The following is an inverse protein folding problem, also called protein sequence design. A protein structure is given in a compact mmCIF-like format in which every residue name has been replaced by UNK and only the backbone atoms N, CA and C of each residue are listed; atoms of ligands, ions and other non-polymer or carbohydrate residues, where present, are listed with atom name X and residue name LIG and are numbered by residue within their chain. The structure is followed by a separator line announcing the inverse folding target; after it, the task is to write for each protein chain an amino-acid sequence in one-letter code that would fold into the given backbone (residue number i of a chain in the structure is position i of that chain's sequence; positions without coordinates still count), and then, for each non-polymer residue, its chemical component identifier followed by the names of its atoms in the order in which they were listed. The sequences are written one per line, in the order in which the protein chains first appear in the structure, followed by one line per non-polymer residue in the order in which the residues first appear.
data_IF_986606705601
#
_entry.id   IF_986606705601
#
_cell.length_a   1.000
_cell.length_b   1.000
_cell.length_c   1.000
_cell.angle_alpha   90.00
_cell.angle_beta   90.00
_cell.angle_gamma   90.00
#
_symmetry.space_group_name_H-M   'P 1'
#
loop_
_entity.id
_entity.type
_entity.pdbx_description
1 polymer ?
#
# COMPACT_ATOMS: atom_id res chain seq x y z
N UNK A 1 -6.04 -0.51 19.20
CA UNK A 1 -5.29 -0.31 17.74
C UNK A 1 -4.68 0.34 17.16
N UNK A 2 -3.81 0.34 16.35
CA UNK A 2 -2.86 1.61 16.43
C UNK A 2 -3.37 1.75 14.50
N UNK A 3 -3.29 3.73 14.22
CA UNK A 3 -3.95 3.94 12.88
C UNK A 3 -2.98 4.86 11.94
N UNK A 4 -2.45 4.87 10.81
CA UNK A 4 -1.78 5.22 10.01
C UNK A 4 -2.10 6.12 9.04
N UNK A 5 -1.97 7.52 9.32
CA UNK A 5 -3.47 8.13 7.94
C UNK A 5 -1.85 9.17 7.09
N UNK A 6 -2.20 8.89 6.12
CA UNK A 6 -1.14 10.09 4.98
C UNK A 6 -1.80 10.30 3.57
N UNK A 7 -1.49 11.61 3.51
CA UNK A 7 -1.78 12.38 1.64
C UNK A 7 -0.87 12.69 1.27
N UNK A 8 -0.62 12.28 0.09
CA UNK A 8 0.31 13.14 -0.58
C UNK A 8 0.01 13.46 -2.12
N UNK A 9 0.36 14.59 -2.36
CA UNK A 9 0.15 14.91 -3.75
C UNK A 9 1.52 13.95 -5.09
N UNK A 10 0.82 13.56 -5.81
CA UNK A 10 2.11 12.96 -6.96
C UNK A 10 1.32 13.54 -8.74
N UNK A 11 3.01 13.94 -8.87
CA UNK A 11 2.48 14.48 -9.98
C UNK A 11 1.99 13.47 -11.59
N UNK A 12 1.19 12.75 -11.23
CA UNK A 12 0.64 12.02 -12.28
C UNK A 12 -0.48 12.02 -12.27
N UNK A 13 -1.24 10.86 -13.06
CA UNK A 13 -2.57 10.80 -13.26
C UNK A 13 -3.11 9.38 -12.09
N UNK A 14 -4.11 9.50 -11.78
CA UNK A 14 -5.03 8.12 -10.88
C UNK A 14 -4.14 6.51 -11.37
N UNK A 15 -4.93 6.64 -12.67
CA UNK A 15 -4.50 5.32 -13.19
C UNK A 15 -2.89 4.70 -13.71
N UNK A 16 -2.04 5.53 -13.38
CA UNK A 16 -0.57 5.44 -13.54
C UNK A 16 -0.18 4.77 -11.51
N UNK A 17 -0.49 5.66 -10.51
CA UNK A 17 -0.97 5.14 -9.41
C UNK A 17 -1.58 4.26 -9.36
N UNK A 18 -2.79 3.70 -9.69
CA UNK A 18 -3.08 2.21 -9.09
C UNK A 18 -2.28 1.32 -10.26
N UNK A 19 -2.35 1.29 -11.65
CA UNK A 19 -1.33 0.19 -11.59
C UNK A 19 -0.03 0.59 -11.10
N UNK A 20 0.86 1.41 -10.43
CA UNK A 20 1.82 1.09 -9.97
C UNK A 20 1.52 0.22 -8.49
N UNK A 21 0.53 0.54 -8.20
CA UNK A 21 0.21 -0.04 -6.59
C UNK A 21 -0.16 -1.63 -7.05
N UNK A 22 -0.65 -1.94 -8.09
CA UNK A 22 -1.40 -3.47 -8.25
C UNK A 22 -0.61 -4.24 -9.57
N UNK A 23 0.40 -3.84 -10.04
CA UNK A 23 1.53 -4.43 -11.41
C UNK A 23 2.29 -5.30 -10.59
N UNK A 24 2.55 -6.18 -10.43
CA UNK A 24 3.59 -6.87 -9.84
C UNK A 24 5.23 -6.59 -9.80
N UNK A 25 5.59 -5.84 -11.16
CA UNK A 25 6.66 -5.14 -11.73
C UNK A 25 7.01 -3.99 -11.42
N UNK A 26 5.96 -2.89 -11.09
CA UNK A 26 5.83 -1.73 -10.75
C UNK A 26 6.14 -1.43 -9.41
N UNK A 27 5.13 -2.92 -8.52
CA UNK A 27 5.54 -2.67 -7.08
C UNK A 27 6.50 -3.09 -6.86
N UNK A 28 6.79 -4.05 -7.07
CA UNK A 28 8.62 -4.88 -7.03
C UNK A 28 9.78 -3.21 -7.33
N UNK A 29 9.25 -2.37 -8.30
CA UNK A 29 10.11 -1.47 -8.41
C UNK A 29 10.54 -0.54 -7.07
N UNK A 30 8.84 -0.41 -6.75
CA UNK A 30 9.01 0.96 -6.01
C UNK A 30 9.55 0.31 -4.15
N UNK A 31 9.04 -0.63 -4.17
CA UNK A 31 9.28 -1.15 -2.58
C UNK A 31 11.02 -1.59 -2.90
N UNK A 32 11.67 -2.32 -3.71
CA UNK A 32 12.93 -3.31 -4.44
C UNK A 32 12.82 -4.59 -3.57
N UNK A 33 11.83 -4.73 -3.67
CA UNK A 33 11.44 -6.33 -2.91
C UNK A 33 10.33 -6.88 -3.46
N UNK A 34 10.50 -8.48 -3.90
CA UNK A 34 9.49 -8.89 -4.91
C UNK A 34 8.24 -9.20 -4.22
N UNK A 35 7.11 -8.57 -5.36
CA UNK A 35 6.01 -8.55 -4.68
C UNK A 35 5.05 -9.30 -6.13
N UNK A 36 4.35 -10.37 -5.20
CA UNK A 36 2.93 -11.42 -5.90
C UNK A 36 1.50 -10.47 -6.11
N UNK A 37 1.09 -9.82 -6.74
CA UNK A 37 0.27 -9.28 -7.11
C UNK A 37 -0.64 -9.10 -8.04
N UNK A 38 -2.21 -8.65 -8.10
CA UNK A 38 -2.85 -8.41 -9.44
C UNK A 38 -3.64 -7.34 -8.98
N UNK A 39 -4.60 -6.83 -10.33
CA UNK A 39 -5.56 -5.87 -10.21
C UNK A 39 -7.01 -6.70 -10.29
N UNK A 40 -7.09 -7.77 -9.64
CA UNK A 40 -8.22 -8.59 -9.42
C UNK A 40 -8.83 -8.83 -7.94
N UNK A 41 -9.99 -8.26 -7.42
CA UNK A 41 -10.60 -8.38 -6.22
C UNK A 41 -10.86 -9.96 -5.66
N UNK A 42 -10.21 -10.41 -5.01
CA UNK A 42 -10.67 -11.47 -4.20
C UNK A 42 -9.29 -12.40 -4.28
N UNK A 43 -8.23 -11.76 -5.41
CA UNK A 43 -7.17 -12.58 -5.18
C UNK A 43 -6.11 -12.44 -3.70
N UNK A 44 -4.91 -13.29 -3.65
CA UNK A 44 -4.44 -13.10 -2.17
C UNK A 44 -2.72 -12.64 -3.23
N UNK A 45 -2.58 -11.29 -2.19
CA UNK A 45 -1.04 -11.24 -2.61
C UNK A 45 -0.20 -11.05 -1.64
N UNK A 46 1.54 -10.96 -1.83
CA UNK A 46 2.36 -11.01 -1.14
C UNK A 46 3.44 -9.61 -1.55
N UNK A 47 3.85 -9.16 -0.33
CA UNK A 47 4.66 -8.12 -0.87
C UNK A 47 6.16 -8.31 0.13
N UNK A 48 7.16 -7.74 -0.35
CA UNK A 48 8.44 -7.74 0.27
C UNK A 48 9.18 -9.30 0.42
N UNK A 49 8.98 -9.66 -0.50
CA UNK A 49 9.20 -11.63 -0.46
C UNK A 49 8.41 -12.35 0.18
N UNK A 50 7.53 -12.45 0.67
CA UNK A 50 6.34 -13.06 1.75
C UNK A 50 6.54 -12.65 2.81
N UNK A 51 7.44 -11.37 3.09
CA UNK A 51 7.15 -10.52 4.44
C UNK A 51 5.82 -10.16 4.78
N UNK A 52 4.46 -9.75 3.61
CA UNK A 52 3.48 -8.84 4.10
C UNK A 52 2.86 -9.98 2.87
N UNK A 53 1.76 -9.98 3.57
CA UNK A 53 0.61 -10.59 3.09
C UNK A 53 -0.52 -10.26 3.30
N UNK A 54 -1.94 -10.66 2.50
CA UNK A 54 -3.32 -10.07 2.33
C UNK A 54 -4.12 -10.46 0.83
N UNK A 55 -5.17 -10.06 1.34
CA UNK A 55 -6.10 -10.05 0.09
C UNK A 55 -6.45 -8.93 -0.92
N UNK A 56 -6.62 -8.65 -1.91
CA UNK A 56 -7.79 -7.49 -2.88
C UNK A 56 -8.76 -7.60 -2.10
N UNK A 57 -9.80 -6.73 -1.23
CA UNK A 57 -11.12 -6.72 -0.69
C UNK A 57 -12.11 -6.19 -1.73
N UNK A 58 -11.13 -4.90 -2.10
CA UNK A 58 -12.33 -3.88 -3.03
C UNK A 58 -11.12 -3.48 -4.08
N UNK A 59 -11.48 -3.21 -4.98
CA UNK A 59 -10.75 -2.76 -6.20
C UNK A 59 -12.17 -1.79 -7.16
N UNK A 60 -11.86 -0.71 -6.94
CA UNK A 60 -12.60 0.63 -7.92
C UNK A 60 -11.29 0.88 -8.30
N UNK A 61 -11.61 0.56 -10.10
CA UNK A 61 -10.24 1.07 -10.66
C UNK A 61 -10.13 2.34 -11.13
N UNK A 62 -8.23 2.90 -10.72
CA UNK A 62 -8.24 4.23 -10.94
C UNK A 62 -8.98 4.79 -9.46
N UNK A 63 -9.50 4.65 -8.34
CA UNK A 63 -10.10 5.38 -7.61
C UNK A 63 -9.68 4.86 -6.36
N UNK A 64 -9.55 3.55 -5.97
CA UNK A 64 -9.35 2.69 -4.55
C UNK A 64 -9.16 1.75 -4.39
N UNK A 65 -8.46 1.23 -3.63
CA UNK A 65 -7.73 -0.34 -3.60
C UNK A 65 -8.35 -0.37 -1.71
N UNK A 66 -8.58 -1.73 -1.35
CA UNK A 66 -8.82 -1.74 0.10
C UNK A 66 -8.07 -3.45 0.27
N UNK A 67 -7.42 -3.20 0.88
CA UNK A 67 -6.54 -4.48 1.03
C UNK A 67 -6.74 -5.24 2.84
N UNK A 68 -6.22 -6.59 3.02
CA UNK A 68 -6.56 -6.88 4.42
C UNK A 68 -4.73 -7.02 4.14
N UNK A 69 -4.00 -6.60 5.52
CA UNK A 69 -2.35 -6.60 5.41
C UNK A 69 -2.06 -7.65 6.56
N UNK A 70 -0.74 -8.51 6.51
CA UNK A 70 -0.33 -8.91 7.89
C UNK A 70 0.96 -8.94 7.26
N UNK A 71 1.78 -9.09 8.15
CA UNK A 71 3.32 -9.00 8.50
C UNK A 71 3.75 -10.33 9.36
N UNK A 72 5.08 -10.80 8.81
CA UNK A 72 5.40 -11.57 9.89
C UNK A 72 6.80 -10.53 10.77
N UNK A 73 6.09 -10.15 11.76
CA UNK A 73 6.69 -9.40 12.72
C UNK A 73 6.55 -9.77 13.85
N UNK A 74 7.56 -8.77 14.56
CA UNK A 74 7.50 -9.45 16.28
C UNK A 74 6.03 -8.43 16.93
N UNK A 75 5.54 -9.49 17.58
CA UNK A 75 4.44 -9.26 18.33
C UNK A 75 2.99 -8.43 17.78
N UNK A 76 3.19 -9.06 16.14
CA UNK A 76 2.08 -9.34 15.36
C UNK A 76 1.24 -10.95 15.29
N UNK A 77 0.14 -10.90 15.71
CA UNK A 77 -0.50 -12.06 15.70
C UNK A 77 -0.99 -12.61 15.08
N UNK A 78 0.02 -14.04 14.24
CA UNK A 78 -0.24 -15.06 13.18
C UNK A 78 -1.74 -14.46 11.99
N UNK A 79 -2.69 -14.53 12.99
CA UNK A 79 -3.65 -14.68 12.34
C UNK A 79 -4.53 -13.55 12.07
N UNK A 80 -4.23 -12.71 12.47
CA UNK A 80 -4.44 -11.02 12.60
C UNK A 80 -3.99 -10.39 11.28
N UNK A 81 -5.20 -10.00 10.48
CA UNK A 81 -5.32 -8.99 9.58
C UNK A 81 -5.68 -7.28 9.95
N UNK A 82 -4.37 -6.58 9.23
CA UNK A 82 -4.87 -5.50 9.40
C UNK A 82 -5.54 -4.80 8.52
N UNK A 83 -6.23 -3.59 7.72
CA UNK A 83 -6.81 -2.93 6.66
C UNK A 83 -5.86 -1.67 6.04
N UNK A 84 -5.62 -2.27 4.81
CA UNK A 84 -4.97 -1.10 4.11
C UNK A 84 -5.95 -0.30 3.19
N UNK A 85 -6.34 1.06 2.88
CA UNK A 85 -7.00 1.77 1.95
C UNK A 85 -6.33 2.79 1.12
N UNK A 86 -6.38 2.61 -0.29
CA UNK A 86 -5.28 3.37 -0.90
C UNK A 86 -6.83 4.33 -1.67
N UNK A 87 -6.91 5.53 -1.52
CA UNK A 87 -7.93 6.46 -2.61
C UNK A 87 -7.08 7.33 -3.23
N UNK A 88 -7.42 7.76 -4.38
CA UNK A 88 -6.92 8.04 -5.48
C UNK A 88 -7.89 9.34 -5.92
N UNK A 89 -7.49 10.99 -5.83
CA UNK A 89 -8.34 11.61 -6.14
C UNK A 89 -7.72 12.75 -7.22
N UNK A 90 -8.38 13.10 -8.52
CA UNK A 90 -7.57 13.54 -9.45
C UNK A 90 -8.04 14.93 -8.78
N UNK A 91 -6.41 15.92 -9.09
CA UNK A 91 -6.38 17.34 -8.36
C UNK A 91 -5.76 18.42 -9.46
N UNK A 92 -5.93 19.40 -10.01
CA UNK A 92 -5.30 20.35 -10.66
C UNK A 92 -3.60 20.29 -10.87
N UNK A 93 -3.18 19.78 -9.41
CA UNK A 93 -1.44 19.77 -9.17
C UNK A 93 -1.42 18.15 -10.03
N UNK A 94 -2.09 17.20 -10.10
CA UNK A 94 -1.81 15.81 -10.44
C UNK A 94 -3.26 15.17 -9.42
N UNK A 95 -2.77 13.84 -8.30
CA UNK A 95 -3.24 13.28 -7.86
C UNK A 95 -3.01 12.91 -5.98
N UNK A 96 -4.25 13.67 -5.79
CA UNK A 96 -3.87 13.22 -3.98
C UNK A 96 -4.20 11.90 -3.86
N UNK A 97 -3.00 11.20 -3.27
CA UNK A 97 -3.22 9.78 -2.78
C UNK A 97 -3.84 9.95 -1.42
N UNK A 98 -4.63 9.44 -1.04
CA UNK A 98 -4.94 9.05 0.91
C UNK A 98 -4.88 7.86 0.95
N UNK A 99 -4.30 7.68 2.17
CA UNK A 99 -4.14 6.08 2.53
C UNK A 99 -4.33 6.32 4.00
N UNK A 100 -4.65 4.89 4.42
CA UNK A 100 -4.84 4.51 5.73
C UNK A 100 -4.80 3.22 5.85
N UNK A 101 -4.14 3.02 7.40
CA UNK A 101 -3.73 1.82 7.90
C UNK A 101 -4.42 1.70 9.21
N UNK A 102 -5.48 0.63 9.22
CA UNK A 102 -6.55 1.02 10.68
C UNK A 102 -6.27 -0.42 10.72
N UNK A 103 -6.16 -0.66 12.24
CA UNK A 103 -6.62 -1.92 13.31
C UNK A 103 -5.26 -2.83 13.38
N UNK A 104 -3.93 -2.00 13.13
CA UNK A 104 -2.35 -2.31 13.60
C UNK A 104 -2.74 -2.95 14.80
N UNK A 105 -2.21 -4.08 15.18
CA UNK A 105 -1.74 -4.59 16.74
C UNK A 105 -0.98 -3.83 17.44
N UNK A 106 -1.64 -3.34 18.70
CA UNK A 106 -0.90 -2.60 19.69
C UNK A 106 0.25 -3.22 19.77
N UNK A 107 0.42 -4.70 19.95
CA UNK A 107 1.64 -5.62 20.63
C UNK A 107 2.33 -5.95 19.41
N UNK A 108 2.88 -5.21 18.27
CA UNK A 108 3.55 -5.36 16.68
C UNK A 108 4.89 -3.72 17.56
N UNK A 109 6.21 -4.89 17.17
CA UNK A 109 7.08 -3.86 17.59
C UNK A 109 6.89 -2.70 16.06
N UNK A 110 7.35 -2.81 15.32
CA UNK A 110 7.60 -2.34 14.01
C UNK A 110 6.92 -1.26 13.85
N UNK A 111 7.85 0.11 13.40
CA UNK A 111 7.86 1.61 12.97
C UNK A 111 6.84 1.48 12.09
N UNK A 112 5.70 0.69 11.51
CA UNK A 112 4.81 0.96 10.40
C UNK A 112 5.00 2.47 9.65
N UNK A 113 4.74 3.03 10.81
CA UNK A 113 4.57 4.78 9.76
C UNK A 113 6.08 5.03 8.87
N UNK A 114 7.28 4.35 9.55
CA UNK A 114 8.53 4.85 8.94
C UNK A 114 8.36 3.89 7.73
N UNK A 115 8.32 2.55 8.00
CA UNK A 115 8.75 1.82 6.93
C UNK A 115 7.60 1.79 5.31
N UNK A 116 6.55 2.76 5.87
CA UNK A 116 5.40 3.16 5.12
C UNK A 116 5.99 4.28 4.19
N UNK A 117 6.62 5.10 4.98
CA UNK A 117 7.57 6.77 4.12
C UNK A 117 8.93 5.96 3.10
N UNK A 118 9.61 5.08 3.80
CA UNK A 118 10.63 4.54 3.20
C UNK A 118 10.53 3.64 1.94
N UNK A 119 9.36 2.86 2.09
CA UNK A 119 9.53 1.90 1.00
C UNK A 119 8.57 2.23 0.59
N UNK A 120 7.01 3.20 0.17
CA UNK A 120 6.13 3.37 -0.80
C UNK A 120 6.02 5.34 -1.07
N UNK A 121 5.84 6.27 0.17
CA UNK A 121 6.02 7.53 -0.37
C UNK A 121 7.02 7.91 -0.77
N UNK A 122 8.23 7.62 -0.14
CA UNK A 122 9.77 8.20 -1.06
C UNK A 122 9.91 7.96 -2.33
N UNK A 123 9.63 6.70 -2.45
CA UNK A 123 9.83 5.79 -3.74
C UNK A 123 8.70 6.40 -4.82
N UNK A 124 7.43 6.36 -4.29
CA UNK A 124 5.82 7.00 -5.15
C UNK A 124 6.64 8.54 -5.55
N UNK A 125 7.08 9.25 -4.84
CA UNK A 125 7.57 10.85 -5.01
C UNK A 125 8.50 11.07 -6.07
N UNK A 126 9.95 10.03 -5.88
CA UNK A 126 11.20 10.22 -6.71
C UNK A 126 10.34 9.52 -8.23
N UNK A 127 9.34 8.44 -8.47
CA UNK A 127 9.01 8.03 -9.51
C UNK A 127 8.29 9.49 -10.27
N UNK A 128 6.99 9.87 -9.70
CA UNK A 128 6.12 10.82 -10.00
C UNK A 128 6.30 12.05 -10.21
N UNK A 129 7.27 12.60 -9.62
CA UNK A 129 7.60 14.11 -8.50
C UNK A 129 9.19 14.14 -9.12
N UNK A 130 9.74 13.94 -9.88
CA UNK A 130 11.04 14.38 -10.15
C UNK A 130 11.33 14.47 -11.57
#
# INVERSE_FOLDING_TARGET
MRTINKKLILNTTPDQIYSALLDPQLHTKITGSTATISDKQGDIFSTFDGWADGENLELIKDKRIVQSWRVQDEGWPAEHFSKIIFELTETPEGTELSFNHTEIPEEAVGDYEQGWEDYYWTPLQEMFNS
#
